data_IF_213506610688
#
_entry.id   IF_213506610688
#
_cell.length_a   1.000
_cell.length_b   1.000
_cell.length_c   1.000
_cell.angle_alpha   90.00
_cell.angle_beta   90.00
_cell.angle_gamma   90.00
#
_symmetry.space_group_name_H-M   'P 1'
#
loop_
_entity.id
_entity.type
_entity.pdbx_description
1 polymer ?
#
# COMPACT_ATOMS: atom_id res chain seq x y z
N UNK A 1 -8.55 -14.13 -2.20
CA UNK A 1 -7.52 -13.76 -1.89
C UNK A 1 -7.61 -11.88 -2.08
N UNK A 2 -6.88 -11.27 -0.84
CA UNK A 2 -6.91 -9.51 -0.93
C UNK A 2 -5.42 -9.29 -1.35
N UNK A 3 -5.48 -8.74 -2.53
CA UNK A 3 -3.85 -7.81 -2.95
C UNK A 3 -3.76 -6.59 -2.48
N UNK A 4 -2.59 -6.39 -2.27
CA UNK A 4 -1.85 -5.12 -1.87
C UNK A 4 -1.00 -4.39 -3.27
N UNK A 5 -1.64 -3.57 -3.51
CA UNK A 5 -1.05 -2.83 -5.21
C UNK A 5 0.06 -1.84 -4.41
N UNK A 6 0.50 -1.63 -3.60
CA UNK A 6 1.50 -0.55 -2.74
C UNK A 6 2.76 -0.49 -3.93
N UNK A 7 3.01 -1.64 -4.60
CA UNK A 7 4.68 -1.65 -4.72
C UNK A 7 4.32 -1.19 -6.72
N UNK A 8 3.00 -1.36 -7.31
CA UNK A 8 2.27 -0.68 -8.55
C UNK A 8 2.90 0.89 -8.04
N UNK A 9 1.57 1.48 -7.13
CA UNK A 9 1.28 2.49 -7.32
C UNK A 9 3.15 3.31 -6.73
N UNK A 10 4.10 3.16 -6.00
CA UNK A 10 5.05 3.48 -5.75
C UNK A 10 5.92 3.16 -7.39
N UNK A 11 6.10 2.09 -8.13
CA UNK A 11 6.38 2.45 -9.38
C UNK A 11 5.95 3.46 -9.99
N UNK A 12 4.56 3.64 -10.18
CA UNK A 12 3.86 4.34 -11.29
C UNK A 12 4.43 5.42 -11.05
N UNK A 13 4.33 6.64 -9.66
CA UNK A 13 4.88 7.69 -8.78
C UNK A 13 6.48 7.78 -8.92
N UNK A 14 7.28 6.92 -8.92
CA UNK A 14 8.55 6.62 -8.78
C UNK A 14 9.24 6.99 -7.42
N UNK A 15 8.45 6.37 -6.71
CA UNK A 15 8.99 6.44 -5.20
C UNK A 15 9.13 5.50 -4.35
N UNK A 16 10.32 5.92 -3.51
CA UNK A 16 10.96 4.76 -2.69
C UNK A 16 10.30 4.54 -1.23
N UNK A 17 10.84 3.39 -0.67
CA UNK A 17 10.21 2.97 1.02
C UNK A 17 10.33 4.94 1.43
N UNK A 18 11.56 4.96 1.28
CA UNK A 18 12.12 6.23 2.00
C UNK A 18 11.19 6.95 1.85
N UNK A 19 10.67 7.60 0.90
CA UNK A 19 9.84 9.18 0.76
C UNK A 19 8.42 8.76 1.07
N UNK A 20 7.76 7.25 0.71
CA UNK A 20 7.06 6.94 1.66
C UNK A 20 6.43 6.73 2.77
N UNK A 21 8.14 6.67 3.21
CA UNK A 21 7.40 6.99 5.13
C UNK A 21 8.14 8.06 5.52
N UNK A 22 8.82 9.22 4.29
CA UNK A 22 8.71 10.48 5.00
C UNK A 22 7.26 11.12 5.13
N UNK A 23 6.67 11.00 3.94
CA UNK A 23 5.37 11.48 3.45
C UNK A 23 4.11 11.27 4.19
N UNK A 24 4.30 10.15 4.81
CA UNK A 24 3.18 9.19 5.39
C UNK A 24 3.14 9.32 6.92
N UNK A 25 4.80 9.40 7.41
CA UNK A 25 4.94 9.35 9.21
C UNK A 25 4.20 7.77 9.40
N UNK A 26 4.26 6.57 8.33
CA UNK A 26 4.58 5.10 8.75
C UNK A 26 5.40 4.89 9.20
N UNK A 27 5.42 3.73 9.85
CA UNK A 27 6.09 2.51 10.17
C UNK A 27 7.42 1.82 8.94
N UNK A 28 8.31 1.87 8.84
CA UNK A 28 9.41 0.88 7.87
C UNK A 28 8.74 -0.42 7.47
N UNK A 29 8.29 -1.06 9.00
CA UNK A 29 8.15 -2.24 8.96
C UNK A 29 6.68 -2.40 8.06
N UNK A 30 5.49 -1.71 8.62
CA UNK A 30 4.43 -1.30 7.86
C UNK A 30 4.17 -0.89 5.98
N UNK A 31 5.30 -0.30 5.87
CA UNK A 31 5.25 0.10 4.47
C UNK A 31 5.88 -1.20 3.53
N UNK A 32 7.10 -2.15 4.16
CA UNK A 32 7.70 -2.51 3.18
C UNK A 32 6.71 -4.25 3.53
N UNK A 33 5.85 -4.57 4.65
CA UNK A 33 5.21 -5.47 4.65
C UNK A 33 4.43 -5.62 3.71
N UNK A 34 3.20 -4.60 3.27
CA UNK A 34 2.73 -3.74 2.94
C UNK A 34 3.20 -4.06 0.97
N UNK A 35 4.26 -3.24 0.97
CA UNK A 35 5.02 -3.56 -0.28
C UNK A 35 5.45 -4.89 -1.15
N UNK A 36 5.57 -5.56 0.08
CA UNK A 36 5.99 -7.24 -0.44
C UNK A 36 4.95 -8.24 -0.46
N UNK A 37 3.17 -7.69 -0.03
CA UNK A 37 2.22 -8.26 -0.13
C UNK A 37 1.87 -9.13 0.87
N UNK A 38 2.89 -9.37 1.99
CA UNK A 38 3.20 -10.21 3.42
C UNK A 38 2.49 -9.47 4.81
N UNK A 39 1.74 -8.45 4.41
CA UNK A 39 1.05 -7.79 5.06
C UNK A 39 -0.02 -8.37 5.89
N UNK A 40 -0.18 -8.65 7.43
CA UNK A 40 -1.42 -9.94 7.62
C UNK A 40 -2.60 -8.93 8.42
N UNK A 41 -1.89 -7.73 8.71
CA UNK A 41 -3.33 -6.52 9.07
C UNK A 41 -2.64 -5.41 8.16
N UNK A 42 -3.59 -4.79 8.49
CA UNK A 42 -3.57 -3.27 7.87
C UNK A 42 -4.55 -2.62 8.70
N UNK A 43 -4.08 -1.40 9.06
CA UNK A 43 -4.45 -0.41 10.30
C UNK A 43 -5.10 0.61 9.00
N UNK A 44 -6.39 1.25 9.21
CA UNK A 44 -7.36 1.96 8.62
C UNK A 44 -6.49 3.45 8.49
N UNK A 45 -5.60 3.73 9.48
CA UNK A 45 -4.78 4.98 9.54
C UNK A 45 -3.92 4.55 8.50
N UNK A 46 -3.12 3.32 8.65
CA UNK A 46 -1.83 3.18 7.45
C UNK A 46 -2.73 3.68 5.92
N UNK A 47 -4.13 3.02 6.03
CA UNK A 47 -4.54 2.86 4.38
C UNK A 47 -5.01 4.14 4.21
N UNK A 48 -5.93 5.39 4.85
CA UNK A 48 -5.80 6.32 4.60
C UNK A 48 -4.80 7.33 4.04
N UNK A 49 -3.53 7.01 4.82
CA UNK A 49 -2.91 8.18 4.55
C UNK A 49 -2.01 7.61 3.20
N UNK A 50 -1.74 6.59 2.70
CA UNK A 50 -1.38 5.69 2.30
C UNK A 50 -2.33 6.02 0.66
N UNK A 51 -4.13 6.48 0.63
CA UNK A 51 -4.46 6.78 -0.13
C UNK A 51 -4.23 8.41 -0.50
N UNK A 52 -4.49 8.77 0.62
CA UNK A 52 -4.22 10.13 0.62
C UNK A 52 -2.86 11.19 -0.52
N UNK A 53 -1.54 10.20 0.21
CA UNK A 53 -0.42 10.40 -0.60
C UNK A 53 -0.36 10.17 -2.16
N UNK A 54 -1.08 8.79 -2.32
CA UNK A 54 -1.04 8.39 -3.81
C UNK A 54 -2.58 9.09 -4.51
N UNK A 55 -3.34 9.97 -3.78
CA UNK A 55 -4.72 10.59 -4.50
C UNK A 55 -5.61 9.19 -5.13
N UNK A 56 -5.82 7.94 -4.20
CA UNK A 56 -6.61 6.90 -4.96
C UNK A 56 -7.48 6.53 -4.02
N UNK A 57 -8.39 5.61 -4.75
CA UNK A 57 -9.36 4.54 -3.89
C UNK A 57 -8.72 3.80 -3.25
N UNK A 58 -9.55 3.61 -1.81
CA UNK A 58 -9.19 1.87 -1.32
C UNK A 58 -9.25 0.94 -2.52
N UNK A 59 -9.86 0.66 -3.39
CA UNK A 59 -10.04 -0.39 -4.26
C UNK A 59 -8.85 -0.05 -5.33
N UNK A 60 -7.95 1.08 -5.76
CA UNK A 60 -6.78 1.23 -5.79
C UNK A 60 -5.30 0.58 -5.45
N UNK A 61 -5.68 0.41 -3.98
CA UNK A 61 -4.64 0.03 -3.45
C UNK A 61 -5.17 -1.75 -2.58
N UNK A 62 -5.93 -1.76 -2.52
CA UNK A 62 -6.40 -3.35 -2.11
C UNK A 62 -7.49 -4.06 -3.11
N UNK A 63 -7.46 -5.01 -3.64
CA UNK A 63 -7.92 -5.71 -4.58
C UNK A 63 -8.49 -7.12 -4.29
N UNK A 64 -9.53 -7.57 -4.02
CA UNK A 64 -10.10 -8.87 -4.02
C UNK A 64 -10.07 -9.73 -4.70
N UNK A 65 -9.08 -10.74 -5.58
CA UNK A 65 -8.52 -11.58 -6.45
C UNK A 65 -9.68 -13.28 -6.35
N UNK A 66 -10.21 -13.39 -7.14
CA UNK A 66 -10.83 -14.76 -6.88
C UNK A 66 -9.46 -15.32 -7.77
N UNK A 67 -9.06 -16.71 -7.19
CA UNK A 67 -7.97 -17.65 -7.34
C UNK A 67 -8.60 -18.76 -8.84
N UNK A 68 -9.75 -18.58 -8.78
CA UNK A 68 -10.65 -19.52 -9.83
C UNK A 68 -10.97 -18.53 -10.98
N UNK A 69 -10.82 -17.82 -11.77
CA UNK A 69 -10.30 -17.21 -12.97
C UNK A 69 -9.76 -17.60 -14.25
#
# INVERSE_FOLDING_TARGET
MIRCHLARLMGERKMKISDVLRETGLSRNTVTLMYKETAQKIDIDALDKLCCLFECEVADMLEFTDEQA
#
